data_IF_969385662195
#
_entry.id   IF_969385662195
#
_cell.length_a   1.000
_cell.length_b   1.000
_cell.length_c   1.000
_cell.angle_alpha   90.00
_cell.angle_beta   90.00
_cell.angle_gamma   90.00
#
_symmetry.space_group_name_H-M   'P 1'
#
loop_
_entity.id
_entity.type
_entity.pdbx_description
1 polymer ?
#
# COMPACT_ATOMS: atom_id res chain seq x y z
N UNK A 1 13.84 2.65 -5.42
CA UNK A 1 12.55 2.20 -4.55
C UNK A 1 13.23 0.84 -3.72
N UNK A 2 13.08 0.93 -2.48
CA UNK A 2 13.69 0.08 -1.91
C UNK A 2 13.27 -1.61 -1.77
N UNK A 3 14.08 -2.35 -1.67
CA UNK A 3 13.38 -3.76 -1.97
C UNK A 3 12.84 -4.40 -0.80
N UNK A 4 11.60 -4.86 -1.28
CA UNK A 4 10.63 -5.29 -0.12
C UNK A 4 11.31 -6.67 0.46
N UNK A 5 10.94 -6.21 1.72
CA UNK A 5 11.39 -7.41 2.99
C UNK A 5 10.44 -8.04 3.44
N UNK A 6 9.99 -9.40 3.41
CA UNK A 6 9.33 -10.01 3.87
C UNK A 6 9.87 -11.01 5.16
N UNK A 7 9.60 -11.41 6.14
CA UNK A 7 9.93 -12.38 7.51
C UNK A 7 8.88 -13.03 7.80
N UNK A 8 8.28 -14.14 7.53
CA UNK A 8 7.60 -14.98 7.94
C UNK A 8 7.60 -15.80 9.78
N UNK A 9 6.92 -15.16 10.25
CA UNK A 9 6.82 -15.68 11.86
C UNK A 9 5.59 -16.94 11.99
N UNK A 10 5.88 -17.49 12.81
CA UNK A 10 5.03 -19.07 13.16
C UNK A 10 5.01 -19.98 12.40
N UNK A 11 4.29 -20.54 12.79
CA UNK A 11 4.00 -22.01 12.37
C UNK A 11 2.85 -23.00 12.31
N UNK A 12 2.13 -23.49 11.59
CA UNK A 12 0.48 -23.92 11.45
C UNK A 12 0.13 -22.64 11.32
N UNK A 13 -1.16 -23.24 12.37
CA UNK A 13 -2.19 -22.06 11.92
C UNK A 13 -1.91 -20.39 12.36
N UNK A 14 -0.84 -20.60 13.19
CA UNK A 14 -0.58 -18.73 13.07
C UNK A 14 0.80 -18.74 12.16
N UNK A 15 0.72 -18.63 11.18
CA UNK A 15 1.55 -17.91 10.56
C UNK A 15 1.12 -16.82 9.88
N UNK A 16 2.61 -16.18 9.69
CA UNK A 16 2.21 -14.41 9.72
C UNK A 16 3.60 -14.26 9.23
N UNK A 17 3.18 -13.30 7.90
CA UNK A 17 4.05 -12.65 7.61
C UNK A 17 4.46 -11.05 7.92
N UNK A 18 5.20 -10.62 8.15
CA UNK A 18 5.79 -9.14 8.86
C UNK A 18 6.65 -8.75 7.81
N UNK A 19 6.28 -7.53 7.20
CA UNK A 19 6.98 -6.55 6.45
C UNK A 19 7.83 -5.39 7.41
N UNK A 20 9.03 -5.79 7.32
CA UNK A 20 9.65 -4.65 8.67
C UNK A 20 9.80 -3.32 7.58
N UNK A 21 10.39 -3.58 6.07
CA UNK A 21 10.73 -2.37 5.28
C UNK A 21 9.47 -1.67 4.24
N UNK A 22 8.40 -1.79 5.60
CA UNK A 22 7.08 -1.39 5.12
C UNK A 22 6.50 0.26 5.32
N UNK A 23 7.78 0.99 5.80
CA UNK A 23 8.17 2.13 6.16
C UNK A 23 8.57 3.34 5.29
N UNK A 24 9.81 1.83 4.95
CA UNK A 24 10.67 2.63 3.43
C UNK A 24 10.03 3.09 2.35
N UNK A 25 9.30 1.76 1.97
CA UNK A 25 8.64 1.57 0.80
C UNK A 25 7.72 2.89 0.87
N UNK A 26 7.00 3.04 1.84
CA UNK A 26 5.75 3.71 1.83
C UNK A 26 6.20 5.36 2.18
N UNK A 27 7.40 5.99 2.33
CA UNK A 27 8.23 6.61 2.19
C UNK A 27 8.64 7.20 0.87
N UNK A 28 9.03 6.05 -0.10
CA UNK A 28 9.24 6.28 -1.14
C UNK A 28 8.16 6.43 -2.15
N UNK A 29 7.13 5.93 -1.54
CA UNK A 29 6.19 6.24 -2.95
C UNK A 29 5.24 7.38 -1.78
N UNK A 30 5.47 8.34 -0.96
CA UNK A 30 4.86 9.60 -0.47
C UNK A 30 3.26 8.90 -0.01
N UNK A 31 3.62 7.76 0.83
CA UNK A 31 1.99 7.28 1.14
C UNK A 31 2.27 6.74 2.47
N UNK A 32 0.96 6.78 3.00
CA UNK A 32 1.15 6.37 4.90
C UNK A 32 1.41 4.47 4.72
N UNK A 33 2.21 4.18 5.33
CA UNK A 33 2.22 2.63 5.06
C UNK A 33 0.81 1.69 5.80
N UNK A 34 -0.07 1.95 6.20
CA UNK A 34 -1.14 1.56 6.68
C UNK A 34 -1.77 1.61 5.12
N UNK A 35 -2.13 2.18 3.48
CA UNK A 35 -2.77 1.90 2.75
C UNK A 35 -1.78 0.60 2.08
N UNK A 36 -0.73 0.49 1.97
CA UNK A 36 -0.22 -0.63 0.73
C UNK A 36 -0.40 -2.11 1.85
N UNK A 37 -0.47 -1.80 3.21
CA UNK A 37 -0.56 -2.61 4.20
C UNK A 37 -2.17 -3.33 4.35
N UNK A 38 -3.37 -2.53 3.96
CA UNK A 38 -4.18 -2.69 3.64
C UNK A 38 -5.06 -3.34 2.38
N UNK A 39 -4.32 -2.87 1.64
CA UNK A 39 -3.98 -3.14 0.07
C UNK A 39 -3.85 -4.92 -0.13
N UNK A 40 -2.77 -5.21 0.57
CA UNK A 40 -2.06 -6.67 0.97
C UNK A 40 -3.51 -7.48 1.12
N UNK A 41 -4.09 -7.13 2.65
CA UNK A 41 -5.38 -7.65 3.35
C UNK A 41 -6.36 -8.33 2.73
N UNK A 42 -6.83 -6.93 1.58
CA UNK A 42 -7.76 -7.07 0.64
C UNK A 42 -7.85 -8.30 -0.31
N UNK A 43 -6.28 -8.00 -1.57
CA UNK A 43 -5.99 -8.77 -2.35
C UNK A 43 -5.66 -10.15 -1.77
N UNK A 44 -4.93 -10.40 -0.64
CA UNK A 44 -4.91 -12.03 0.17
C UNK A 44 -5.70 -12.30 0.65
N UNK A 45 -6.84 -11.81 0.74
CA UNK A 45 -7.94 -12.10 1.64
C UNK A 45 -7.31 -12.41 3.10
N UNK A 46 -6.80 -11.34 3.52
CA UNK A 46 -6.43 -12.01 5.21
C UNK A 46 -6.40 -10.50 5.83
N UNK A 47 -6.75 -11.02 7.28
CA UNK A 47 -6.49 -10.09 7.96
C UNK A 47 -4.92 -9.54 8.58
N UNK A 48 -4.68 -8.09 8.53
CA UNK A 48 -3.59 -6.84 8.85
C UNK A 48 -3.87 -6.36 9.77
N UNK A 49 -2.46 -6.53 10.47
CA UNK A 49 -2.27 -5.51 11.74
C UNK A 49 -1.10 -4.60 11.54
N UNK A 50 -1.61 -3.56 12.28
CA UNK A 50 -0.46 -2.45 11.78
C UNK A 50 -0.08 -2.05 13.09
N UNK A 51 0.91 -2.16 13.68
CA UNK A 51 1.73 -1.21 14.76
C UNK A 51 2.60 0.08 14.45
N UNK A 52 1.82 1.55 14.57
CA UNK A 52 2.72 2.11 14.49
C UNK A 52 3.67 2.93 15.00
N UNK A 53 3.88 2.16 16.65
CA UNK A 53 4.72 2.63 17.53
C UNK A 53 6.07 1.84 17.24
N UNK A 54 6.03 0.55 16.51
CA UNK A 54 7.23 -0.32 16.33
C UNK A 54 7.06 0.20 14.91
N UNK A 55 6.24 0.15 13.80
CA UNK A 55 6.91 0.53 12.84
C UNK A 55 6.83 -0.44 11.58
N UNK A 56 5.78 -1.96 12.45
CA UNK A 56 5.35 -3.37 12.52
C UNK A 56 4.11 -3.85 11.89
N UNK A 57 4.50 -4.21 10.34
CA UNK A 57 3.28 -4.30 9.43
C UNK A 57 3.08 -5.78 9.63
N UNK A 58 1.98 -6.63 9.57
CA UNK A 58 1.98 -7.82 9.81
C UNK A 58 0.53 -7.94 9.11
N UNK A 59 0.94 -9.17 8.28
CA UNK A 59 -0.15 -9.74 7.32
C UNK A 59 -0.74 -11.05 7.59
N UNK A 60 -1.62 -11.99 8.18
CA UNK A 60 -1.78 -13.12 8.49
C UNK A 60 -1.13 -14.21 7.37
N UNK A 61 -0.84 -14.80 7.16
CA UNK A 61 -0.79 -16.50 6.20
C UNK A 61 0.89 -16.47 5.93
N UNK A 62 1.17 -17.33 5.01
CA UNK A 62 2.14 -17.05 4.49
C UNK A 62 3.24 -16.28 3.09
N UNK A 63 3.36 -15.48 2.79
CA UNK A 63 3.34 -14.99 2.21
C UNK A 63 4.66 -14.57 1.34
N UNK A 64 5.13 -14.69 0.17
CA UNK A 64 6.74 -14.89 -0.51
C UNK A 64 6.92 -13.33 -1.04
N UNK A 65 7.60 -13.11 -0.55
CA UNK A 65 8.61 -11.64 -0.65
C UNK A 65 8.10 -11.30 -2.40
N UNK A 66 8.09 -12.77 -3.46
CA UNK A 66 7.62 -11.91 -4.75
C UNK A 66 6.52 -11.88 -4.94
N UNK A 67 5.70 -13.08 -4.40
CA UNK A 67 3.96 -12.47 -4.52
C UNK A 67 3.44 -11.13 -3.87
N UNK A 68 3.97 -10.37 -2.72
CA UNK A 68 4.06 -9.23 -2.21
C UNK A 68 4.71 -8.24 -3.15
N UNK A 69 5.40 -8.62 -3.73
CA UNK A 69 5.94 -7.45 -4.69
C UNK A 69 4.94 -7.42 -6.22
N UNK A 70 4.47 -8.29 -6.60
CA UNK A 70 3.12 -8.40 -7.89
C UNK A 70 2.32 -7.65 -7.21
N UNK A 71 1.70 -7.49 -6.28
CA UNK A 71 0.47 -6.51 -5.05
C UNK A 71 1.05 -5.67 -5.31
N UNK A 72 1.69 -5.33 -4.56
CA UNK A 72 2.69 -3.93 -4.85
C UNK A 72 2.70 -3.21 -5.92
N UNK A 73 3.10 -4.03 -7.39
CA UNK A 73 3.39 -3.20 -8.67
C UNK A 73 1.51 -3.09 -9.01
N UNK A 74 0.72 -3.65 -8.57
CA UNK A 74 -0.99 -3.52 -9.03
C UNK A 74 -1.53 -2.42 -7.59
N UNK A 75 -0.63 -2.52 -6.60
CA UNK A 75 -0.92 -1.12 -5.96
C UNK A 75 -0.55 0.34 -6.43
N UNK A 76 0.66 0.60 -6.94
CA UNK A 76 1.30 1.14 -7.51
C UNK A 76 1.00 1.62 -8.94
N UNK A 77 0.58 0.94 -9.54
CA UNK A 77 -0.43 1.01 -11.06
C UNK A 77 -1.86 1.50 -10.58
N UNK A 78 -2.48 1.29 -9.34
CA UNK A 78 -4.21 1.47 -9.27
C UNK A 78 -3.87 2.75 -8.71
N UNK A 79 -3.42 3.11 -7.68
CA UNK A 79 -3.26 3.66 -6.64
C UNK A 79 -2.38 5.48 -6.60
N UNK A 80 -1.13 4.90 -7.23
CA UNK A 80 0.19 5.89 -7.39
C UNK A 80 0.04 6.64 -8.51
N UNK A 81 0.16 5.82 -9.04
CA UNK A 81 0.56 5.87 -11.38
C UNK A 81 -0.48 7.03 -11.43
N UNK A 82 -0.49 8.08 -11.85
CA UNK A 82 -1.24 8.87 -12.74
C UNK A 82 -1.67 8.24 -14.23
N UNK A 83 -3.32 7.64 -14.27
CA UNK A 83 -3.54 7.77 -15.57
C UNK A 83 -2.94 8.49 -16.57
N UNK A 84 -2.89 9.64 -16.86
CA UNK A 84 -2.37 10.63 -17.87
C UNK A 84 -0.73 10.38 -18.19
N UNK A 85 0.09 10.79 -17.35
CA UNK A 85 1.34 11.16 -17.04
C UNK A 85 2.54 9.84 -16.79
N UNK A 86 1.72 8.86 -15.84
CA UNK A 86 2.46 7.81 -15.45
C UNK A 86 3.60 8.33 -14.36
N UNK A 87 3.50 9.61 -13.72
CA UNK A 87 3.92 9.91 -12.54
C UNK A 87 4.06 9.48 -11.31
N UNK A 88 4.60 8.88 -10.60
CA UNK A 88 4.39 8.21 -9.11
C UNK A 88 4.29 9.65 -8.20
N UNK A 89 4.40 10.83 -8.21
CA UNK A 89 4.58 12.27 -7.75
C UNK A 89 2.77 12.36 -7.91
N UNK A 90 1.98 12.03 -7.26
CA UNK A 90 0.50 12.06 -6.96
C UNK A 90 0.08 12.25 -5.60
N UNK A 91 -0.83 12.95 -4.93
CA UNK A 91 -1.28 13.02 -3.87
C UNK A 91 -2.97 12.63 -3.80
N UNK A 92 -3.11 12.04 -2.62
CA UNK A 92 -4.98 11.46 -2.62
C UNK A 92 -5.38 12.48 -1.64
N UNK A 93 -6.31 13.16 -2.21
CA UNK A 93 -7.16 14.04 -1.55
C UNK A 93 -8.11 13.35 -1.64
N UNK A 94 -9.29 13.90 -0.41
CA UNK A 94 -10.33 13.02 0.21
C UNK A 94 -11.12 14.14 -0.02
N UNK A 95 -12.11 14.46 -1.43
CA UNK A 95 -13.16 15.65 -1.32
C UNK A 95 -14.62 14.94 -0.46
N UNK A 96 -14.60 15.52 0.54
CA UNK A 96 -16.14 15.28 1.24
C UNK A 96 -16.81 16.52 0.72
N UNK A 97 -17.35 16.04 -0.37
CA UNK A 97 -18.65 17.06 -0.90
C UNK A 97 -19.79 16.38 -0.58
N UNK A 98 -20.34 16.83 0.80
CA UNK A 98 -21.33 16.78 1.23
C UNK A 98 -21.78 15.30 1.67
N UNK A 99 -22.69 14.09 1.01
CA UNK A 99 -22.77 12.74 1.68
C UNK A 99 -22.17 11.76 0.30
N UNK A 100 -20.86 12.20 -0.71
CA UNK A 100 -20.37 11.36 -1.64
C UNK A 100 -18.79 11.93 -1.01
N UNK A 101 -18.02 11.04 -0.88
CA UNK A 101 -16.75 10.62 -0.09
C UNK A 101 -16.29 10.30 -1.44
N UNK A 102 -15.34 11.34 -2.33
CA UNK A 102 -14.67 10.75 -3.35
C UNK A 102 -12.95 10.54 -3.18
N UNK A 103 -12.71 9.87 -3.71
CA UNK A 103 -11.19 9.80 -3.45
C UNK A 103 -10.85 10.11 -4.84
N UNK A 104 -10.18 11.08 -4.96
CA UNK A 104 -8.75 12.24 -6.16
C UNK A 104 -7.84 11.78 -6.26
N UNK A 105 -7.04 11.78 -7.35
CA UNK A 105 -5.38 11.56 -6.99
C UNK A 105 -5.39 13.03 -7.93
N UNK A 106 -4.60 14.00 -7.18
CA UNK A 106 -4.13 14.92 -7.79
C UNK A 106 -2.39 14.53 -8.28
N UNK A 107 -2.41 15.03 -9.31
CA UNK A 107 -0.82 14.55 -9.81
C UNK A 107 -0.17 15.82 -10.20
N UNK A 108 0.98 16.37 -9.31
CA UNK A 108 1.87 17.47 -9.28
C UNK A 108 2.64 17.70 -10.79
N UNK A 109 2.55 16.76 -11.72
CA UNK A 109 3.43 16.61 -12.91
C UNK A 109 2.51 17.07 -13.94
N UNK A 110 0.95 16.74 -14.07
CA UNK A 110 0.29 17.23 -15.23
C UNK A 110 -1.36 18.10 -14.59
N UNK A 111 -1.01 18.39 -13.62
CA UNK A 111 -1.98 19.33 -12.23
C UNK A 111 -3.33 18.25 -12.54
N UNK A 112 -3.63 17.03 -13.19
CA UNK A 112 -4.91 16.55 -13.51
C UNK A 112 -5.34 15.85 -12.56
N UNK A 113 -6.51 15.95 -12.04
CA UNK A 113 -7.56 15.41 -11.04
C UNK A 113 -8.08 14.15 -11.49
N UNK A 114 -7.85 12.60 -11.06
CA UNK A 114 -8.47 11.94 -11.53
C UNK A 114 -8.81 11.01 -10.50
N UNK A 115 -10.19 10.54 -10.48
CA UNK A 115 -10.72 9.84 -9.48
C UNK A 115 -10.21 8.61 -9.62
N UNK A 116 -10.23 7.57 -7.92
CA UNK A 116 -9.84 6.43 -7.93
C UNK A 116 -9.92 5.47 -8.73
#
# INVERSE_FOLDING_TARGET
MPLLQTKIEGKGNGIKTVIPNMADVARALSRPPTYPTKFFGCELGAQTSFDEKNERYIVNGAHDANRLREHLDGFIDKFVLCKSCKNPETELVILKSGRNEEIIRDCKACGERTGV
#
